data_IF_039063597364
#
_entry.id   IF_039063597364
#
_cell.length_a   1.000
_cell.length_b   1.000
_cell.length_c   1.000
_cell.angle_alpha   90.00
_cell.angle_beta   90.00
_cell.angle_gamma   90.00
#
_symmetry.space_group_name_H-M   'P 1'
#
loop_
_entity.id
_entity.type
_entity.pdbx_description
1 polymer ?
#
# COMPACT_ATOMS: atom_id res chain seq x y z
N UNK A 1 18.19 51.93 5.35
CA UNK A 1 17.15 51.60 5.23
C UNK A 1 17.04 50.15 4.85
N UNK A 2 15.67 49.91 6.42
CA UNK A 2 15.66 48.81 6.67
C UNK A 2 14.54 48.04 5.47
N UNK A 3 15.44 46.57 5.15
CA UNK A 3 14.55 45.98 4.01
C UNK A 3 13.53 45.25 4.55
N UNK A 4 12.22 45.57 4.75
CA UNK A 4 10.95 44.66 5.93
C UNK A 4 10.79 43.93 4.71
N UNK A 5 11.10 42.36 4.49
CA UNK A 5 10.71 41.68 3.63
C UNK A 5 9.52 41.08 4.80
N UNK A 6 8.11 41.58 3.95
CA UNK A 6 6.96 41.14 4.34
C UNK A 6 6.86 39.65 4.10
N UNK A 7 6.79 38.71 4.81
CA UNK A 7 6.40 37.48 4.93
C UNK A 7 5.37 37.66 4.46
N UNK A 8 4.78 37.06 3.53
CA UNK A 8 3.41 36.65 3.02
C UNK A 8 2.98 34.87 3.72
N UNK A 9 2.58 34.73 4.32
CA UNK A 9 2.33 33.58 5.02
C UNK A 9 0.47 33.37 4.30
N UNK A 10 1.11 32.94 2.71
CA UNK A 10 -0.25 32.28 2.69
C UNK A 10 -0.54 30.98 3.06
N UNK A 11 -1.34 30.59 3.87
CA UNK A 11 -2.15 29.67 4.13
C UNK A 11 -2.91 29.20 3.36
N UNK A 12 -2.30 28.09 2.15
CA UNK A 12 -2.52 27.13 1.15
C UNK A 12 -3.21 26.02 1.65
N UNK A 13 -4.42 26.04 2.13
CA UNK A 13 -5.00 25.02 2.80
C UNK A 13 -5.41 23.90 1.33
N UNK A 14 -4.34 22.94 1.48
CA UNK A 14 -4.28 21.92 0.70
C UNK A 14 -5.52 21.21 1.05
N UNK A 15 -6.86 21.05 0.64
CA UNK A 15 -8.10 20.48 0.55
C UNK A 15 -7.59 19.09 0.19
N UNK A 16 -6.71 18.20 0.59
CA UNK A 16 -6.08 16.51 0.33
C UNK A 16 -7.71 16.29 -0.72
N UNK A 17 -7.95 16.00 -1.82
CA UNK A 17 -8.99 15.62 -2.93
C UNK A 17 -9.65 14.53 -2.32
N UNK A 18 -9.80 14.54 -1.19
CA UNK A 18 -11.34 13.95 -0.46
C UNK A 18 -12.73 14.31 -0.91
N UNK A 19 -12.60 14.27 -2.23
CA UNK A 19 -13.73 14.02 -3.54
C UNK A 19 -14.49 12.37 -3.21
N UNK A 20 -15.98 12.43 -2.68
CA UNK A 20 -16.30 11.10 -2.17
C UNK A 20 -15.70 10.05 -3.26
N UNK A 21 -15.50 10.44 -4.66
CA UNK A 21 -15.05 9.26 -5.97
C UNK A 21 -13.37 9.13 -5.38
N UNK A 22 -12.76 10.03 -4.58
CA UNK A 22 -11.49 9.22 -3.95
C UNK A 22 -11.45 8.77 -3.00
N UNK A 23 -12.28 8.67 -2.20
CA UNK A 23 -12.77 8.00 -0.82
C UNK A 23 -13.11 6.50 -1.73
N UNK A 24 -13.97 6.77 -2.34
CA UNK A 24 -14.42 5.08 -2.93
C UNK A 24 -13.47 4.57 -3.92
N UNK A 25 -12.61 5.12 -4.57
CA UNK A 25 -11.26 4.54 -4.99
C UNK A 25 -10.44 4.07 -4.35
N UNK A 26 -10.39 4.73 -3.05
CA UNK A 26 -9.17 4.13 -2.03
C UNK A 26 -9.72 3.06 -1.46
N UNK A 27 -10.94 3.12 -1.47
CA UNK A 27 -11.53 1.73 -0.53
C UNK A 27 -11.31 0.47 -1.55
N UNK A 28 -11.81 0.54 -2.60
CA UNK A 28 -11.56 -0.64 -3.55
C UNK A 28 -9.85 -0.78 -3.72
N UNK A 29 -9.08 -0.09 -3.40
CA UNK A 29 -7.81 -0.56 -3.54
C UNK A 29 -7.54 -0.77 -2.49
N UNK A 30 -7.93 -0.80 -1.15
CA UNK A 30 -7.86 -1.25 0.17
C UNK A 30 -8.29 -2.86 0.00
N UNK A 31 -9.27 -3.02 -0.11
CA UNK A 31 -10.52 -4.12 -0.38
C UNK A 31 -9.64 -5.24 -1.58
N UNK A 32 -8.73 -4.57 -2.67
CA UNK A 32 -7.71 -5.76 -2.95
C UNK A 32 -6.83 -6.15 -2.66
N UNK A 33 -6.39 -5.25 -2.25
CA UNK A 33 -5.06 -4.78 -1.03
C UNK A 33 -4.97 -6.41 -0.03
N UNK A 34 -6.77 -6.30 0.73
CA UNK A 34 -6.44 -6.98 1.83
C UNK A 34 -6.74 -8.45 1.11
N UNK A 35 -7.06 -8.76 0.14
CA UNK A 35 -8.01 -10.09 -0.09
C UNK A 35 -6.29 -10.66 -0.77
N UNK A 36 -5.32 -9.83 -1.27
CA UNK A 36 -4.24 -10.27 -1.64
C UNK A 36 -3.53 -10.99 -0.46
N UNK A 37 -3.09 -9.69 0.26
CA UNK A 37 -2.89 -9.99 1.46
C UNK A 37 -3.01 -11.58 1.99
N UNK A 38 -4.41 -11.62 2.08
CA UNK A 38 -4.70 -12.80 3.06
C UNK A 38 -4.18 -14.17 2.15
N UNK A 39 -4.36 -13.87 0.52
CA UNK A 39 -4.36 -15.27 -0.07
C UNK A 39 -2.22 -15.66 0.40
N UNK A 40 -2.00 -14.72 0.16
CA UNK A 40 -0.45 -14.92 0.23
C UNK A 40 0.25 -14.45 1.71
N UNK A 41 -0.35 -15.14 2.64
CA UNK A 41 -0.19 -15.33 3.87
C UNK A 41 -1.01 -16.81 4.08
N UNK A 42 -1.74 -16.84 3.71
CA UNK A 42 -2.04 -18.04 3.57
C UNK A 42 -1.30 -19.07 2.65
N UNK A 43 -0.77 -19.10 1.93
CA UNK A 43 0.02 -19.63 0.74
C UNK A 43 1.26 -19.71 1.81
N UNK A 44 1.82 -19.03 2.36
CA UNK A 44 2.93 -18.63 3.08
C UNK A 44 3.04 -19.50 3.60
N UNK A 45 2.36 -19.71 4.82
CA UNK A 45 2.09 -20.35 5.74
C UNK A 45 1.86 -21.53 6.10
N UNK A 46 1.17 -21.95 4.80
CA UNK A 46 0.78 -23.70 4.69
C UNK A 46 2.28 -24.47 3.32
N UNK A 47 2.69 -23.52 2.84
CA UNK A 47 3.68 -24.05 1.98
C UNK A 47 5.26 -23.70 2.71
N UNK A 48 5.28 -23.22 3.69
CA UNK A 48 6.40 -22.11 3.96
C UNK A 48 7.27 -21.67 3.00
N UNK A 49 6.53 -20.61 2.05
CA UNK A 49 7.28 -20.61 0.89
C UNK A 49 8.44 -19.82 1.16
N UNK A 50 9.35 -19.25 0.52
CA UNK A 50 10.15 -18.36 0.39
C UNK A 50 9.84 -17.35 -0.25
N UNK A 51 10.02 -15.86 0.33
CA UNK A 51 9.93 -14.43 -0.68
C UNK A 51 10.03 -14.87 -2.10
N UNK A 52 10.52 -15.16 -2.73
CA UNK A 52 10.86 -15.68 -4.00
C UNK A 52 10.04 -16.58 -4.88
N UNK A 53 9.57 -17.45 -4.17
CA UNK A 53 8.16 -18.43 -3.95
C UNK A 53 7.35 -17.74 -4.63
N UNK A 54 6.75 -16.67 -3.87
CA UNK A 54 5.56 -15.91 -3.32
C UNK A 54 5.56 -14.96 -4.60
N UNK A 55 6.88 -14.24 -4.72
CA UNK A 55 6.42 -13.46 -6.32
C UNK A 55 6.49 -14.02 -7.30
N UNK A 56 7.38 -15.32 -7.81
CA UNK A 56 6.89 -15.84 -8.90
C UNK A 56 5.06 -16.31 -9.26
N UNK A 57 5.07 -17.09 -8.11
CA UNK A 57 3.44 -17.67 -8.07
C UNK A 57 2.68 -16.09 -7.96
N UNK A 58 2.43 -15.32 -7.16
CA UNK A 58 1.30 -14.21 -6.96
C UNK A 58 1.25 -12.89 -7.67
N UNK A 59 2.68 -12.72 -8.55
CA UNK A 59 2.80 -11.58 -9.31
C UNK A 59 2.09 -11.68 -10.73
N UNK A 60 2.27 -12.74 -11.21
CA UNK A 60 1.40 -12.74 -12.78
C UNK A 60 -0.10 -12.74 -11.91
N UNK A 61 -0.13 -13.64 -10.98
CA UNK A 61 -1.82 -13.69 -10.48
C UNK A 61 -2.68 -12.37 -10.06
N UNK A 62 -1.43 -11.76 -9.08
CA UNK A 62 -1.87 -10.30 -9.06
C UNK A 62 -2.27 -9.08 -10.18
N UNK A 63 -1.15 -9.42 -10.88
CA UNK A 63 -1.74 -8.43 -12.30
C UNK A 63 -2.68 -8.85 -13.29
N UNK A 64 -2.84 -10.49 -13.41
CA UNK A 64 -4.05 -10.45 -14.33
C UNK A 64 -5.57 -9.93 -13.59
N UNK A 65 -5.44 -10.04 -12.34
CA UNK A 65 -6.75 -10.08 -11.79
C UNK A 65 -7.07 -8.58 -10.73
N UNK A 66 -6.18 -7.82 -10.50
CA UNK A 66 -5.86 -6.15 -10.58
C UNK A 66 -5.48 -5.10 -11.85
N UNK A 67 -5.48 -5.46 -12.95
CA UNK A 67 -4.88 -4.69 -13.98
C UNK A 67 -4.60 -3.34 -13.71
N UNK A 68 -5.64 -2.46 -12.98
CA UNK A 68 -5.66 -1.43 -12.36
C UNK A 68 -4.95 -0.78 -11.37
N UNK A 69 -4.66 -1.99 -10.83
CA UNK A 69 -3.98 -1.62 -8.84
C UNK A 69 -2.00 -1.34 -9.75
N UNK A 70 -1.98 0.21 -9.13
CA UNK A 70 -0.52 0.71 -9.65
C UNK A 70 0.84 -0.81 -8.84
N UNK A 71 1.71 -1.18 -10.00
CA UNK A 71 2.92 -1.87 -9.93
C UNK A 71 3.48 -2.12 -8.40
N UNK A 72 3.79 -0.61 -8.24
CA UNK A 72 4.27 -0.54 -6.58
C UNK A 72 3.46 -0.96 -5.91
N UNK A 73 2.20 -1.33 -5.25
CA UNK A 73 1.57 -1.74 -4.72
C UNK A 73 1.33 -3.10 -4.37
N UNK A 74 1.30 -4.02 -5.37
CA UNK A 74 1.75 -5.66 -5.68
C UNK A 74 3.38 -5.46 -5.53
N UNK A 75 4.01 -4.52 -5.18
CA UNK A 75 5.06 -5.18 -5.51
C UNK A 75 5.69 -4.78 -3.74
N UNK A 76 5.48 -3.88 -3.18
CA UNK A 76 5.31 -3.78 -1.98
C UNK A 76 4.65 -4.94 -0.61
N UNK A 77 3.33 -5.18 -1.43
CA UNK A 77 3.02 -6.85 -0.63
C UNK A 77 3.39 -7.54 -0.96
N UNK A 78 4.34 -7.75 -1.94
CA UNK A 78 5.38 -9.75 -1.78
C UNK A 78 6.84 -8.98 -1.16
N UNK A 79 6.81 -7.94 -1.18
CA UNK A 79 8.29 -7.26 -0.93
C UNK A 79 8.02 -7.45 1.46
N UNK A 80 7.00 -7.29 1.15
CA UNK A 80 7.18 -7.22 2.79
C UNK A 80 7.54 -8.08 3.76
N UNK A 81 8.24 -7.90 4.73
CA UNK A 81 8.91 -9.06 5.56
C UNK A 81 7.57 -9.74 6.20
N UNK A 82 7.44 -10.76 5.96
CA UNK A 82 6.26 -11.51 6.74
C UNK A 82 6.58 -12.11 7.90
N UNK A 83 8.12 -11.66 8.92
CA UNK A 83 8.78 -11.94 9.83
C UNK A 83 8.14 -10.26 10.59
N UNK A 84 7.81 -9.33 10.05
CA UNK A 84 7.12 -7.73 10.93
C UNK A 84 5.88 -8.12 11.49
N UNK A 85 5.34 -8.77 11.47
CA UNK A 85 4.07 -8.81 12.00
C UNK A 85 4.06 -9.04 13.55
N UNK A 86 5.24 -9.65 14.05
CA UNK A 86 5.18 -9.78 15.20
C UNK A 86 5.73 -8.90 16.26
N UNK A 87 6.22 -7.50 16.16
CA UNK A 87 6.74 -6.01 16.70
C UNK A 87 5.57 -5.51 17.07
N UNK A 88 4.20 -5.62 17.43
CA UNK A 88 3.57 -4.69 17.86
C UNK A 88 2.22 -5.89 18.82
N UNK A 89 2.92 -6.22 20.16
CA UNK A 89 2.28 -6.75 20.82
C UNK A 89 3.21 -7.34 22.44
N UNK A 90 3.82 -6.17 23.05
CA UNK A 90 4.30 -6.51 24.35
C UNK A 90 4.60 -4.77 24.70
N UNK A 91 3.85 -4.14 24.83
CA UNK A 91 4.31 -2.65 25.71
C UNK A 91 3.18 -2.27 26.83
#
# INVERSE_FOLDING_TARGET
>A
MEKLSKTLTRTVVLECYANRYARGALREIEGAYREMLVEMVEYAVKYKASQETLHSVFYEEFRERYPWLPTRVIKVLIEMPLGGLRASGSA
#
